data_IF_262358174393
#
_entry.id   IF_262358174393
#
_cell.length_a   1.000
_cell.length_b   1.000
_cell.length_c   1.000
_cell.angle_alpha   90.00
_cell.angle_beta   90.00
_cell.angle_gamma   90.00
#
_symmetry.space_group_name_H-M   'P 1'
#
loop_
_entity.id
_entity.type
_entity.pdbx_description
1 polymer ?
#
# COMPACT_ATOMS: atom_id res chain seq x y z
N UNK A 1 -27.10 -17.45 -9.68
CA UNK A 1 -26.07 -18.26 -9.37
C UNK A 1 -25.60 -17.80 -7.99
N UNK A 2 -25.52 -16.40 -7.50
CA UNK A 2 -24.66 -16.10 -6.52
C UNK A 2 -25.32 -16.52 -5.12
N UNK A 3 -26.87 -15.88 -5.49
CA UNK A 3 -27.65 -16.22 -4.60
C UNK A 3 -28.32 -18.13 -3.96
N UNK A 4 -27.94 -18.72 -5.07
CA UNK A 4 -28.14 -19.84 -5.08
C UNK A 4 -26.85 -20.77 -4.15
N UNK A 5 -26.05 -20.05 -4.49
CA UNK A 5 -24.53 -20.91 -3.84
C UNK A 5 -24.55 -20.08 -2.51
N UNK A 6 -24.54 -18.75 -1.87
CA UNK A 6 -24.83 -18.61 -0.68
C UNK A 6 -26.14 -19.51 0.14
N UNK A 7 -26.93 -19.67 -0.64
CA UNK A 7 -27.90 -20.48 0.60
C UNK A 7 -27.20 -21.90 0.93
N UNK A 8 -25.83 -22.86 0.10
CA UNK A 8 -26.10 -23.69 0.50
C UNK A 8 -24.44 -23.37 1.43
N UNK A 9 -23.63 -22.75 1.17
CA UNK A 9 -22.84 -21.90 2.05
C UNK A 9 -22.08 -20.33 1.85
N UNK A 10 -22.49 -19.74 2.81
CA UNK A 10 -22.59 -18.21 2.74
C UNK A 10 -20.98 -17.38 2.64
N UNK A 11 -20.41 -18.12 1.66
CA UNK A 11 -18.64 -17.24 1.63
C UNK A 11 -19.17 -16.07 1.20
N UNK A 12 -18.31 -14.97 1.46
CA UNK A 12 -17.96 -14.03 0.47
C UNK A 12 -17.93 -14.37 -1.07
N UNK A 13 -18.44 -13.66 -2.07
CA UNK A 13 -18.43 -14.16 -3.40
C UNK A 13 -18.07 -12.45 -4.38
N UNK A 14 -17.37 -12.47 -4.51
CA UNK A 14 -17.02 -11.23 -5.99
C UNK A 14 -17.01 -11.19 -7.48
N UNK A 15 -17.41 -10.56 -8.01
CA UNK A 15 -16.81 -10.41 -9.72
C UNK A 15 -15.76 -9.18 -9.93
N UNK A 16 -14.91 -10.34 -10.88
CA UNK A 16 -13.62 -9.39 -11.74
C UNK A 16 -14.43 -8.91 -12.82
N UNK A 17 -13.98 -7.68 -13.43
CA UNK A 17 -13.81 -6.55 -13.73
C UNK A 17 -12.74 -6.23 -15.38
N UNK A 18 -12.87 -6.66 -16.34
CA UNK A 18 -12.57 -6.15 -17.49
C UNK A 18 -12.89 -4.79 -17.79
N UNK A 19 -11.63 -3.72 -17.32
CA UNK A 19 -12.23 -2.34 -17.21
C UNK A 19 -11.92 -1.36 -18.59
N UNK A 20 -13.14 -0.42 -17.87
CA UNK A 20 -13.18 0.74 -19.08
C UNK A 20 -12.11 1.80 -18.78
N UNK A 21 -10.90 1.49 -19.08
CA UNK A 21 -9.94 2.90 -18.62
C UNK A 21 -8.74 2.82 -19.58
N UNK A 22 -7.57 3.36 -19.52
CA UNK A 22 -7.11 3.54 -20.42
C UNK A 22 -7.10 4.24 -22.17
N UNK A 23 -8.56 5.45 -21.61
CA UNK A 23 -9.19 5.92 -22.65
C UNK A 23 -10.42 4.96 -23.59
N UNK A 24 -10.40 3.96 -23.14
CA UNK A 24 -11.37 2.89 -23.77
C UNK A 24 -12.89 3.93 -23.61
N UNK A 25 -13.70 3.78 -24.84
CA UNK A 25 -14.57 4.76 -25.24
C UNK A 25 -16.03 3.59 -25.31
N UNK A 26 -15.95 3.17 -26.03
CA UNK A 26 -17.00 1.88 -27.06
C UNK A 26 -17.04 0.63 -26.41
N UNK A 27 -18.33 0.27 -25.76
CA UNK A 27 -18.74 -0.55 -25.40
C UNK A 27 -18.69 -2.05 -26.42
N UNK A 28 -18.20 -3.10 -26.37
CA UNK A 28 -18.10 -4.34 -27.67
C UNK A 28 -16.88 -3.96 -28.54
N UNK A 29 -16.71 -2.65 -28.53
CA UNK A 29 -15.50 -2.43 -29.77
C UNK A 29 -14.17 -2.27 -28.63
N UNK A 30 -13.98 -1.58 -27.97
CA UNK A 30 -12.46 -1.41 -26.78
C UNK A 30 -12.31 -1.96 -25.29
N UNK A 31 -13.93 -2.25 -25.30
CA UNK A 31 -13.80 -3.20 -23.59
C UNK A 31 -15.61 -4.12 -23.96
N UNK A 32 -15.71 -5.23 -23.44
CA UNK A 32 -16.49 -6.12 -22.96
C UNK A 32 -17.46 -5.51 -22.87
N UNK A 33 -18.47 -5.39 -23.11
CA UNK A 33 -19.61 -4.61 -23.01
C UNK A 33 -20.60 -5.83 -21.42
N UNK A 34 -21.11 -5.03 -20.92
CA UNK A 34 -21.62 -5.99 -19.67
C UNK A 34 -21.33 -6.37 -18.55
N UNK A 35 -19.93 -5.92 -18.02
CA UNK A 35 -19.27 -6.33 -17.57
C UNK A 35 -19.36 -5.39 -16.24
N UNK A 36 -18.78 -5.45 -14.85
CA UNK A 36 -18.85 -4.19 -14.37
C UNK A 36 -18.34 -2.97 -14.28
N UNK A 37 -17.82 -2.40 -14.94
CA UNK A 37 -17.18 -1.55 -15.71
C UNK A 37 -17.74 -0.29 -14.81
N UNK A 38 -17.10 0.92 -14.36
CA UNK A 38 -17.23 1.73 -13.61
C UNK A 38 -18.53 2.37 -13.80
N UNK A 39 -18.80 2.68 -15.26
CA UNK A 39 -20.05 3.44 -15.88
C UNK A 39 -21.51 2.43 -15.84
N UNK A 40 -21.20 1.42 -14.78
CA UNK A 40 -22.29 0.54 -15.17
C UNK A 40 -22.54 -0.09 -13.47
N UNK A 41 -21.49 0.71 -12.62
CA UNK A 41 -20.73 0.13 -11.30
C UNK A 41 -22.31 -0.17 -10.58
N UNK A 42 -23.25 1.16 -10.69
CA UNK A 42 -24.73 1.11 -10.12
C UNK A 42 -25.82 0.40 -10.30
N UNK A 43 -25.46 0.12 -11.59
CA UNK A 43 -26.23 -0.82 -12.17
C UNK A 43 -26.43 -2.60 -11.59
N UNK A 44 -24.83 -2.85 -11.66
CA UNK A 44 -24.37 -3.60 -10.98
C UNK A 44 -24.87 -4.22 -9.70
N UNK A 45 -24.38 -2.97 -8.71
CA UNK A 45 -24.83 -3.03 -7.18
C UNK A 45 -26.20 -3.18 -7.25
N UNK A 46 -26.80 -2.72 -8.10
CA UNK A 46 -28.55 -3.05 -7.74
C UNK A 46 -28.91 -4.23 -8.76
N UNK A 47 -28.48 -4.82 -9.58
CA UNK A 47 -28.71 -5.57 -9.92
C UNK A 47 -28.65 -7.13 -9.41
N UNK A 48 -27.50 -7.08 -8.51
CA UNK A 48 -26.43 -8.12 -7.97
C UNK A 48 -26.53 -8.60 -6.53
N UNK A 49 -27.18 -8.01 -6.07
CA UNK A 49 -27.48 -8.16 -4.06
C UNK A 49 -26.72 -9.62 -3.40
N UNK A 50 -26.61 -10.12 -3.94
CA UNK A 50 -25.79 -11.21 -3.48
C UNK A 50 -24.15 -11.45 -4.00
N UNK A 51 -23.50 -10.18 -4.43
CA UNK A 51 -22.50 -10.28 -4.98
C UNK A 51 -22.12 -9.09 -3.91
N UNK A 52 -20.90 -9.32 -2.85
CA UNK A 52 -20.62 -8.67 -1.97
C UNK A 52 -19.78 -7.12 -2.46
N UNK A 53 -18.98 -7.78 -3.25
CA UNK A 53 -17.93 -6.72 -3.74
C UNK A 53 -17.07 -6.86 -5.36
N UNK A 54 -16.60 -5.95 -5.82
CA UNK A 54 -16.93 -5.24 -7.20
C UNK A 54 -15.01 -5.62 -7.17
N UNK A 55 -14.90 -6.75 -7.91
CA UNK A 55 -12.72 -6.56 -8.00
C UNK A 55 -12.58 -5.98 -9.73
N UNK A 56 -11.20 -5.79 -9.66
CA UNK A 56 -10.74 -4.89 -10.24
C UNK A 56 -9.26 -5.50 -11.43
N UNK A 57 -9.84 -5.43 -12.55
CA UNK A 57 -8.23 -6.64 -13.31
C UNK A 57 -7.79 -5.20 -13.66
N UNK A 58 -6.26 -5.36 -13.38
CA UNK A 58 -5.37 -3.95 -14.06
C UNK A 58 -4.45 -4.23 -14.04
N UNK A 59 -4.15 -4.24 -15.53
CA UNK A 59 -3.54 -4.25 -16.52
C UNK A 59 -2.33 -3.63 -17.11
N UNK A 60 -2.02 -2.26 -16.04
CA UNK A 60 -1.06 -1.08 -16.37
C UNK A 60 -0.09 -1.15 -14.95
N UNK A 61 0.99 -0.45 -15.45
CA UNK A 61 1.93 -0.26 -14.67
C UNK A 61 1.77 1.35 -14.72
N UNK A 62 1.41 2.62 -14.90
CA UNK A 62 0.89 4.09 -15.48
C UNK A 62 0.32 4.17 -14.01
N UNK A 63 1.08 5.20 -12.70
CA UNK A 63 0.54 5.21 -11.59
C UNK A 63 -1.19 6.12 -11.61
N UNK A 64 -1.16 6.62 -12.78
CA UNK A 64 -2.14 7.63 -12.66
C UNK A 64 -3.60 6.84 -13.07
N UNK A 65 -2.96 6.22 -14.23
CA UNK A 65 -4.13 4.90 -14.22
C UNK A 65 -4.33 3.85 -13.47
N UNK A 66 -3.58 3.42 -12.77
CA UNK A 66 -3.97 2.39 -11.87
C UNK A 66 -4.50 3.22 -10.37
N UNK A 67 -3.90 3.92 -9.76
CA UNK A 67 -4.80 4.53 -9.36
C UNK A 67 -6.21 5.45 -8.70
N UNK A 68 -5.68 5.77 -10.15
CA UNK A 68 -7.56 6.15 -10.33
C UNK A 68 -8.61 4.95 -10.39
N UNK A 69 -8.49 4.09 -11.64
CA UNK A 69 -9.15 2.96 -11.44
C UNK A 69 -9.66 2.68 -9.76
N UNK A 70 -8.31 2.32 -9.00
CA UNK A 70 -8.71 2.13 -7.36
C UNK A 70 -9.22 2.89 -6.74
N UNK A 71 -9.58 4.21 -7.16
CA UNK A 71 -10.37 5.45 -6.52
C UNK A 71 -11.58 5.46 -7.17
N UNK A 72 -12.18 5.05 -8.26
CA UNK A 72 -13.42 4.37 -8.62
C UNK A 72 -14.06 3.35 -8.30
N UNK A 73 -13.57 2.50 -7.65
CA UNK A 73 -13.85 0.84 -6.91
C UNK A 73 -13.92 1.30 -5.96
N UNK A 74 -12.93 1.84 -4.72
CA UNK A 74 -12.76 1.82 -3.62
C UNK A 74 -14.16 2.65 -3.13
N UNK A 75 -14.99 2.83 -3.16
CA UNK A 75 -16.13 2.88 -2.26
C UNK A 75 -16.87 2.32 -0.62
N UNK A 76 -17.65 3.39 -0.16
CA UNK A 76 -18.09 3.16 1.32
C UNK A 76 -18.91 1.99 0.94
N UNK A 77 -19.85 1.35 -0.22
CA UNK A 77 -20.38 0.43 -0.46
C UNK A 77 -19.73 -0.71 -1.24
N UNK A 78 -18.43 -0.91 -1.68
CA UNK A 78 -17.45 -1.72 -1.78
C UNK A 78 -15.87 -1.64 -1.58
N UNK A 79 -15.30 -2.15 -0.98
CA UNK A 79 -13.65 -2.35 -0.91
C UNK A 79 -12.80 -2.06 -2.01
N UNK A 80 -11.95 -1.55 -1.86
CA UNK A 80 -10.81 -2.05 -2.79
C UNK A 80 -10.43 -3.25 -2.86
N UNK A 81 -10.47 -4.00 -3.72
CA UNK A 81 -9.90 -4.96 -3.70
C UNK A 81 -9.52 -5.43 -5.79
N UNK A 82 -8.39 -5.77 -5.75
CA UNK A 82 -7.49 -6.12 -6.76
C UNK A 82 -7.41 -7.39 -7.06
N UNK A 83 -8.35 -8.07 -8.31
CA UNK A 83 -8.42 -9.81 -8.27
C UNK A 83 -7.31 -10.19 -9.33
N UNK A 84 -7.04 -9.00 -10.48
CA UNK A 84 -5.55 -9.35 -11.11
C UNK A 84 -4.92 -7.98 -10.70
N UNK A 85 -3.74 -7.80 -11.21
CA UNK A 85 -2.75 -7.04 -11.50
C UNK A 85 -1.58 -7.74 -12.09
N UNK A 86 -1.06 -6.99 -13.28
CA UNK A 86 0.37 -7.73 -14.10
C UNK A 86 1.27 -8.25 -13.05
N UNK A 87 2.16 -9.02 -13.91
CA UNK A 87 2.76 -9.22 -12.85
C UNK A 87 4.42 -8.70 -13.02
N UNK A 88 4.86 -7.37 -13.57
CA UNK A 88 5.93 -7.13 -14.04
C UNK A 88 6.04 -6.28 -12.59
N UNK A 89 7.59 -5.97 -12.33
CA UNK A 89 8.27 -5.46 -10.61
C UNK A 89 7.72 -4.05 -11.02
N UNK A 90 6.97 -3.32 -11.80
CA UNK A 90 6.36 -1.44 -11.67
C UNK A 90 5.05 -2.04 -11.08
N UNK A 91 4.36 -3.10 -11.12
CA UNK A 91 3.24 -3.56 -10.10
C UNK A 91 3.01 -3.40 -8.76
N UNK A 92 4.27 -3.69 -8.21
CA UNK A 92 4.80 -3.95 -6.88
C UNK A 92 4.03 -3.20 -5.75
N UNK A 93 4.85 -1.81 -6.13
CA UNK A 93 4.37 -0.58 -5.18
C UNK A 93 3.04 -0.45 -5.16
N UNK A 94 1.52 -0.58 -5.78
CA UNK A 94 0.70 -0.69 -5.62
C UNK A 94 -0.21 -1.31 -4.55
N UNK A 95 0.82 -2.61 -3.99
CA UNK A 95 -0.30 -2.98 -3.18
C UNK A 95 -0.20 -1.87 -1.74
N UNK A 96 0.88 -0.97 -1.79
CA UNK A 96 0.84 -0.31 -0.47
C UNK A 96 -0.35 1.15 -1.03
N UNK A 97 -0.30 0.95 -2.66
CA UNK A 97 -1.31 1.91 -2.44
C UNK A 97 -2.97 1.62 -2.34
N UNK A 98 -2.85 0.34 -2.47
CA UNK A 98 -4.44 -0.34 -2.38
C UNK A 98 -4.68 -0.39 -0.95
N UNK A 99 -3.91 -0.97 0.20
CA UNK A 99 -3.88 -1.06 1.64
C UNK A 99 -4.05 0.35 2.32
N UNK A 100 -3.75 1.42 1.38
CA UNK A 100 -3.85 2.64 2.06
C UNK A 100 -4.90 3.49 1.38
N UNK A 101 -5.76 2.95 0.73
CA UNK A 101 -7.16 2.82 0.75
C UNK A 101 -8.28 1.96 1.43
N UNK A 102 -7.88 1.29 2.18
CA UNK A 102 -8.65 0.33 3.12
C UNK A 102 -8.85 -1.03 2.37
N UNK A 103 -8.03 -1.12 1.23
CA UNK A 103 -7.98 -2.70 0.61
C UNK A 103 -7.84 -3.68 1.10
N UNK A 104 -8.93 -4.87 0.91
CA UNK A 104 -9.27 -6.26 1.59
C UNK A 104 -7.88 -7.40 1.18
N UNK A 105 -7.79 -6.81 -0.62
CA UNK A 105 -6.42 -7.50 -0.86
C UNK A 105 -5.83 -7.21 -2.40
N UNK A 106 -4.77 -7.98 -3.05
CA UNK A 106 -3.82 -8.08 -3.79
C UNK A 106 -3.64 -9.00 -4.50
N UNK A 107 -4.06 -9.20 -5.59
CA UNK A 107 -3.93 -10.61 -6.48
C UNK A 107 -3.03 -10.42 -7.93
N UNK A 108 -1.86 -10.90 -7.98
CA UNK A 108 -0.60 -10.80 -9.21
C UNK A 108 -1.03 -11.73 -9.86
N UNK A 109 -1.57 -11.83 -11.50
CA UNK A 109 -1.76 -12.72 -12.41
C UNK A 109 -0.29 -13.24 -12.81
N UNK A 110 -0.55 -14.83 -13.14
CA UNK A 110 0.35 -15.40 -13.44
C UNK A 110 1.30 -15.62 -12.86
N UNK A 111 1.66 -15.92 -11.74
CA UNK A 111 2.86 -16.19 -10.88
C UNK A 111 3.55 -17.49 -11.14
N UNK A 112 2.76 -18.25 -11.78
CA UNK A 112 3.38 -19.68 -12.28
C UNK A 112 3.46 -19.83 -14.15
N UNK A 113 3.86 -20.75 -14.36
CA UNK A 113 4.19 -20.81 -16.06
C UNK A 113 5.11 -20.11 -16.79
N UNK A 114 5.58 -19.18 -16.09
CA UNK A 114 6.65 -17.57 -16.58
C UNK A 114 7.95 -18.68 -16.90
N UNK A 115 8.58 -18.22 -18.37
CA UNK A 115 9.95 -18.32 -18.78
C UNK A 115 10.82 -18.02 -17.61
N UNK A 116 11.70 -18.94 -17.29
CA UNK A 116 13.16 -17.80 -16.48
C UNK A 116 13.80 -16.88 -17.32
N UNK A 117 13.83 -15.90 -16.98
CA UNK A 117 14.46 -14.68 -17.11
C UNK A 117 14.91 -13.72 -16.13
N UNK A 118 15.73 -13.16 -16.45
CA UNK A 118 15.97 -11.66 -15.78
C UNK A 118 15.17 -11.22 -14.98
N UNK A 119 13.79 -10.59 -15.76
CA UNK A 119 12.58 -9.87 -15.75
C UNK A 119 11.49 -10.64 -14.97
N UNK A 120 11.50 -11.62 -15.37
CA UNK A 120 10.61 -12.93 -14.38
C UNK A 120 11.04 -12.73 -13.23
N UNK A 121 12.16 -12.91 -12.30
CA UNK A 121 12.45 -13.43 -11.30
C UNK A 121 13.16 -12.07 -11.07
N UNK A 122 13.38 -10.84 -11.33
CA UNK A 122 13.00 -9.45 -11.20
C UNK A 122 11.22 -9.16 -10.37
N UNK A 123 10.34 -9.53 -11.17
CA UNK A 123 9.01 -9.66 -10.83
C UNK A 123 8.89 -10.25 -10.04
N UNK A 124 8.84 -11.37 -9.80
CA UNK A 124 8.93 -12.54 -8.65
C UNK A 124 9.70 -11.88 -7.03
N UNK A 125 10.72 -11.76 -7.34
CA UNK A 125 11.32 -10.67 -6.46
C UNK A 125 10.64 -9.40 -5.82
N UNK A 126 10.37 -8.54 -6.44
CA UNK A 126 9.29 -7.20 -6.17
C UNK A 126 8.11 -7.57 -5.49
N UNK A 127 7.34 -8.23 -6.17
CA UNK A 127 6.23 -8.80 -5.06
C UNK A 127 6.54 -9.77 -3.78
N UNK A 128 7.28 -10.76 -4.20
CA UNK A 128 8.00 -11.49 -2.96
C UNK A 128 7.81 -11.04 -1.80
N UNK A 129 9.17 -9.59 -1.89
CA UNK A 129 9.42 -8.79 -0.52
C UNK A 129 7.93 -8.21 -0.02
N UNK A 130 7.42 -7.67 -0.74
CA UNK A 130 6.00 -7.10 -0.42
C UNK A 130 5.51 -7.96 0.68
N UNK A 131 5.00 -9.36 -0.07
CA UNK A 131 4.52 -10.06 1.12
C UNK A 131 5.17 -10.83 2.18
N UNK A 132 6.64 -11.16 1.90
CA UNK A 132 7.27 -11.14 3.35
C UNK A 132 7.59 -9.68 4.05
N UNK A 133 7.55 -8.77 4.13
CA UNK A 133 7.27 -7.87 4.95
C UNK A 133 6.02 -7.90 5.73
N UNK A 134 4.90 -7.70 4.80
CA UNK A 134 3.47 -7.11 5.63
C UNK A 134 3.28 -8.79 5.98
N UNK A 135 2.99 -10.15 5.53
CA UNK A 135 2.59 -11.31 5.85
C UNK A 135 2.52 -11.45 7.45
N UNK A 136 3.94 -11.38 8.50
CA UNK A 136 3.97 -11.57 9.66
C UNK A 136 2.89 -10.17 10.69
N UNK A 137 2.59 -9.20 9.61
CA UNK A 137 1.42 -8.77 10.22
C UNK A 137 0.81 -8.09 9.75
N UNK A 138 0.02 -9.46 8.99
CA UNK A 138 -1.63 -9.14 8.09
C UNK A 138 -2.49 -8.70 9.00
N UNK A 139 -2.90 -9.48 10.11
CA UNK A 139 -3.48 -9.38 11.11
C UNK A 139 -3.55 -7.95 11.78
N UNK A 140 -2.54 -7.27 11.97
CA UNK A 140 -2.38 -6.05 12.42
C UNK A 140 -2.92 -4.75 11.55
N UNK A 141 -2.19 -5.06 10.32
CA UNK A 141 -2.37 -4.45 8.99
C UNK A 141 -3.97 -4.48 8.69
N UNK A 142 -4.66 -5.54 8.80
CA UNK A 142 -6.46 -5.65 8.13
C UNK A 142 -6.80 -4.66 9.47
N UNK A 143 -6.38 -4.90 10.58
CA UNK A 143 -7.24 -4.19 11.83
C UNK A 143 -7.13 -3.00 11.69
N UNK A 144 -5.72 -2.32 11.36
CA UNK A 144 -5.39 -1.11 11.51
C UNK A 144 -6.18 -0.45 10.12
N UNK A 145 -6.26 -0.89 9.19
CA UNK A 145 -7.34 -0.50 8.11
C UNK A 145 -8.26 -0.59 8.29
N UNK A 146 -8.95 -1.34 8.40
CA UNK A 146 -10.59 -1.56 9.34
C UNK A 146 -10.76 -0.36 10.00
N UNK A 147 -10.22 -0.45 11.42
CA UNK A 147 -10.15 0.83 12.19
C UNK A 147 -10.09 2.28 11.36
N UNK A 148 -9.58 2.39 10.16
CA UNK A 148 -9.02 3.86 9.58
C UNK A 148 -8.09 4.34 10.12
N UNK A 149 -6.96 3.42 10.77
CA UNK A 149 -6.17 4.26 11.08
C UNK A 149 -5.06 3.59 10.74
N UNK A 150 -4.57 3.03 9.36
CA UNK A 150 -4.17 3.10 8.09
C UNK A 150 -3.82 3.89 6.96
N UNK A 151 -2.87 4.66 6.81
CA UNK A 151 -2.09 5.53 6.16
C UNK A 151 -1.35 4.76 5.14
N UNK A 152 -0.95 4.74 3.57
CA UNK A 152 0.27 4.03 2.98
C UNK A 152 0.15 5.14 1.52
N UNK A 153 1.27 4.97 0.77
CA UNK A 153 1.46 5.50 -0.16
C UNK A 153 2.52 4.63 -1.09
N UNK A 154 2.11 4.87 -2.54
CA UNK A 154 3.36 4.13 -3.11
C UNK A 154 3.56 5.70 -4.50
N UNK A 155 5.29 5.82 -4.30
CA UNK A 155 5.82 6.95 -4.98
C UNK A 155 4.96 7.45 -6.53
N UNK A 156 4.58 8.39 -6.25
CA UNK A 156 4.04 8.97 -7.71
C UNK A 156 5.14 9.38 -8.35
N UNK A 157 5.42 9.22 -9.51
CA UNK A 157 6.29 10.00 -10.45
C UNK A 157 6.19 11.51 -10.13
N UNK A 158 7.27 12.19 -10.26
CA UNK A 158 6.90 13.58 -10.30
C UNK A 158 6.60 14.83 -8.90
N UNK A 159 6.48 13.58 -8.22
CA UNK A 159 6.16 14.15 -6.62
C UNK A 159 6.51 13.09 -5.36
N UNK A 160 7.48 13.46 -5.29
CA UNK A 160 8.71 12.55 -4.30
C UNK A 160 8.30 12.96 -2.68
N UNK A 161 7.68 13.67 -2.64
CA UNK A 161 6.72 14.20 -1.21
C UNK A 161 5.38 13.79 -0.95
N UNK A 162 5.25 13.14 0.24
CA UNK A 162 4.05 12.68 0.92
C UNK A 162 3.66 13.12 2.45
N UNK A 163 2.50 13.75 2.82
CA UNK A 163 2.26 14.04 4.17
C UNK A 163 0.72 13.08 4.48
N UNK A 164 1.00 12.27 5.55
CA UNK A 164 0.27 11.63 5.85
C UNK A 164 -0.32 12.47 7.62
N UNK A 165 -1.63 12.18 8.34
CA UNK A 165 -2.09 13.42 8.85
C UNK A 165 -2.09 12.00 10.01
N UNK A 166 -2.06 12.38 11.04
CA UNK A 166 -2.59 11.24 12.51
C UNK A 166 -2.76 12.16 13.66
N UNK A 167 -3.92 13.06 14.08
CA UNK A 167 -4.24 13.66 14.72
C UNK A 167 -3.74 14.91 14.82
N UNK A 168 -2.72 15.26 16.08
CA UNK A 168 -1.81 16.59 16.27
C UNK A 168 -0.49 16.07 15.64
N UNK A 169 -0.58 15.18 14.93
CA UNK A 169 0.95 14.39 14.30
C UNK A 169 1.05 14.30 12.83
N UNK A 170 2.29 14.69 12.03
CA UNK A 170 2.13 14.72 10.85
C UNK A 170 3.43 13.47 10.74
N UNK A 171 3.09 12.81 9.69
CA UNK A 171 4.40 11.70 9.00
C UNK A 171 4.67 12.28 7.40
N UNK A 172 5.95 13.29 7.43
CA UNK A 172 5.83 12.96 6.33
C UNK A 172 7.32 12.47 5.65
N UNK A 173 6.98 11.75 4.23
CA UNK A 173 7.49 10.68 3.49
C UNK A 173 8.24 11.68 2.25
N UNK A 174 9.54 10.99 1.90
CA UNK A 174 10.41 11.17 1.09
C UNK A 174 10.79 10.65 0.35
N UNK A 175 10.98 10.42 -0.90
CA UNK A 175 11.30 9.50 -1.73
C UNK A 175 13.14 9.92 -2.63
N UNK A 176 13.57 9.29 -2.71
CA UNK A 176 15.19 9.77 -3.21
C UNK A 176 15.76 10.89 -2.33
N UNK A 177 15.32 10.83 -0.74
CA UNK A 177 16.09 11.28 -0.03
C UNK A 177 17.56 10.26 0.48
N UNK A 178 18.81 11.29 0.41
CA UNK A 178 19.75 9.75 0.69
C UNK A 178 19.43 8.81 2.20
N UNK A 179 20.19 8.01 2.56
CA UNK A 179 20.10 7.43 3.90
C UNK A 179 20.76 7.70 4.57
N UNK A 180 21.80 8.97 4.90
CA UNK A 180 22.17 9.81 6.01
C UNK A 180 22.45 11.24 5.55
N UNK A 181 22.50 12.16 6.62
CA UNK A 181 22.34 13.80 6.07
C UNK A 181 21.06 14.13 6.11
N UNK A 182 20.62 15.33 5.77
CA UNK A 182 19.58 16.23 5.50
C UNK A 182 19.05 15.81 3.99
N UNK A 183 18.00 16.06 3.93
CA UNK A 183 17.07 15.49 2.73
C UNK A 183 17.45 17.06 1.58
N UNK A 184 17.85 17.39 0.37
CA UNK A 184 17.98 18.66 -0.48
C UNK A 184 16.52 19.12 -0.22
N UNK A 185 16.05 20.13 -0.79
CA UNK A 185 14.98 21.24 -0.68
C UNK A 185 14.40 20.28 -2.22
N UNK A 186 14.88 19.56 -2.87
CA UNK A 186 14.37 19.16 -4.22
C UNK A 186 14.32 18.06 -4.21
N UNK A 187 13.90 17.23 -3.94
CA UNK A 187 13.80 15.51 -4.20
C UNK A 187 13.83 15.00 -5.48
N UNK A 188 14.91 13.81 -6.32
CA UNK A 188 15.07 14.01 -7.38
C UNK A 188 13.80 12.74 -7.44
N UNK A 189 13.48 12.33 -6.02
CA UNK A 189 12.28 10.71 -6.24
C UNK A 189 13.58 9.87 -6.57
N UNK A 190 12.98 8.56 -6.44
CA UNK A 190 13.87 7.30 -6.65
C UNK A 190 13.86 7.36 -8.37
N UNK A 191 14.40 7.07 -8.91
CA UNK A 191 14.48 6.54 -10.48
C UNK A 191 13.70 5.82 -11.21
N UNK A 192 13.57 4.84 -10.06
CA UNK A 192 12.29 3.50 -11.02
C UNK A 192 10.85 3.66 -10.11
N UNK A 193 10.81 4.52 -9.71
CA UNK A 193 9.54 5.02 -8.38
C UNK A 193 9.07 4.07 -7.80
N UNK A 194 9.81 3.04 -7.37
CA UNK A 194 9.85 1.63 -6.72
C UNK A 194 9.23 2.06 -5.36
N UNK A 195 9.60 3.31 -4.72
CA UNK A 195 9.11 4.10 -3.19
C UNK A 195 7.77 3.85 -2.92
N UNK A 196 7.58 2.88 -1.46
CA UNK A 196 6.41 2.95 -0.93
C UNK A 196 6.38 3.16 1.00
N UNK A 197 5.45 2.90 1.39
CA UNK A 197 5.60 3.49 2.70
C UNK A 197 3.91 2.94 3.75
N UNK A 198 4.18 2.13 4.15
CA UNK A 198 2.57 2.16 5.23
C UNK A 198 3.44 2.56 6.77
N UNK A 199 2.26 3.19 7.13
CA UNK A 199 2.11 3.70 8.40
C UNK A 199 0.63 3.44 9.13
N UNK A 200 0.85 2.27 10.24
CA UNK A 200 -0.55 2.00 11.20
C UNK A 200 -0.51 2.29 12.23
N UNK A 201 -1.55 3.26 13.03
CA UNK A 201 -1.50 4.16 14.24
C UNK A 201 -2.20 3.17 15.47
N UNK A 202 -0.82 2.51 15.77
CA UNK A 202 -1.46 1.78 16.97
C UNK A 202 -2.13 1.83 18.26
N UNK A 203 -1.47 3.38 18.61
CA UNK A 203 -2.42 4.12 19.60
C UNK A 203 -2.55 5.95 19.32
N UNK A 204 -2.82 6.34 20.43
CA UNK A 204 -2.64 7.87 20.23
C UNK A 204 -1.21 8.34 19.72
N UNK A 205 0.36 8.44 20.44
CA UNK A 205 1.27 8.35 19.80
C UNK A 205 2.09 7.33 19.87
N UNK A 206 1.95 5.78 19.18
CA UNK A 206 2.26 4.76 18.65
C UNK A 206 2.13 4.52 17.14
N UNK A 207 3.09 4.30 16.62
CA UNK A 207 3.07 4.21 14.82
C UNK A 207 3.78 2.43 14.42
N UNK A 208 3.53 1.66 13.77
CA UNK A 208 3.93 0.70 13.20
C UNK A 208 4.15 1.50 11.57
N UNK A 209 5.40 1.56 11.73
CA UNK A 209 5.70 1.91 10.18
C UNK A 209 6.66 0.78 9.61
N UNK A 210 6.37 0.34 8.17
CA UNK A 210 7.27 -0.02 7.09
C UNK A 210 7.49 0.37 5.53
N UNK A 211 7.79 0.02 4.77
CA UNK A 211 8.33 0.52 3.41
C UNK A 211 9.84 0.26 2.77
N UNK A 212 10.01 1.11 1.59
CA UNK A 212 11.09 0.59 0.74
C UNK A 212 11.21 1.97 0.00
N UNK A 213 12.29 2.21 -0.02
CA UNK A 213 13.02 3.39 -0.88
C UNK A 213 12.63 4.86 -0.07
N UNK A 214 12.35 4.67 0.57
CA UNK A 214 11.76 6.48 1.39
C UNK A 214 12.40 6.44 2.91
N UNK A 215 11.89 7.93 2.72
CA UNK A 215 12.80 8.08 4.63
C UNK A 215 11.03 8.79 5.48
N UNK A 216 11.13 8.82 6.24
CA UNK A 216 9.71 9.26 7.17
C UNK A 216 10.11 9.90 8.19
N UNK A 217 9.71 11.30 8.35
CA UNK A 217 9.49 12.03 9.38
C UNK A 217 8.57 12.43 10.33
N UNK A 218 8.27 12.93 11.73
CA UNK A 218 7.30 12.80 12.28
C UNK A 218 7.17 14.14 12.71
N UNK A 219 6.20 14.97 13.06
CA UNK A 219 6.22 16.22 13.18
C UNK A 219 5.23 16.58 14.01
N UNK A 220 4.93 17.46 15.25
CA UNK A 220 3.65 17.40 15.77
C UNK A 220 3.22 18.92 14.78
N UNK A 221 1.69 18.73 14.89
CA UNK A 221 0.80 19.72 14.25
C UNK A 221 -0.19 19.98 15.27
N UNK A 222 -0.22 20.86 15.92
CA UNK A 222 -1.17 20.95 17.05
C UNK A 222 -0.79 22.68 16.87
N UNK A 223 -2.10 23.01 17.50
CA UNK A 223 -2.34 24.88 18.11
C UNK A 223 -1.89 24.79 19.45
N UNK A 224 -0.42 24.23 19.99
CA UNK A 224 -0.11 24.78 21.02
C UNK A 224 1.33 25.00 20.89
N UNK A 225 2.37 25.31 22.25
CA UNK A 225 3.46 25.88 21.82
C UNK A 225 4.65 24.78 22.01
N UNK A 226 3.84 23.20 22.33
CA UNK A 226 4.95 22.49 22.20
C UNK A 226 5.85 21.67 21.47
N UNK A 227 7.00 21.20 21.15
CA UNK A 227 7.82 20.54 20.25
C UNK A 227 7.53 19.03 20.46
N UNK A 228 7.62 18.77 18.79
CA UNK A 228 7.65 16.98 18.69
C UNK A 228 8.63 16.39 18.81
N UNK A 229 8.98 14.86 19.52
CA UNK A 229 10.35 14.55 19.53
C UNK A 229 9.62 13.23 18.91
N UNK A 230 10.83 12.28 19.10
CA UNK A 230 10.80 11.08 18.90
C UNK A 230 10.94 10.23 20.10
N UNK A 231 9.77 9.97 20.98
CA UNK A 231 10.11 9.17 22.37
C UNK A 231 11.28 7.49 22.12
N UNK A 232 10.84 6.99 21.36
CA UNK A 232 11.21 5.84 20.97
C UNK A 232 11.30 4.64 19.75
N UNK A 233 12.20 4.85 19.25
CA UNK A 233 12.15 3.61 17.91
C UNK A 233 12.90 2.33 18.25
N UNK A 234 11.86 1.30 17.62
CA UNK A 234 12.37 -0.03 18.07
C UNK A 234 12.50 -0.74 16.50
N UNK A 235 12.93 -1.29 15.86
CA UNK A 235 13.13 -2.18 15.04
C UNK A 235 12.86 -3.68 15.97
N UNK A 236 11.56 -4.35 15.08
CA UNK A 236 11.08 -5.41 15.53
C UNK A 236 10.44 -6.27 14.33
N UNK A 237 10.57 -7.50 14.66
CA UNK A 237 10.08 -8.64 14.27
C UNK A 237 8.53 -8.99 14.51
N UNK A 238 7.52 -9.51 14.23
CA UNK A 238 6.54 -10.31 13.99
C UNK A 238 6.43 -11.77 13.99
N UNK A 239 5.90 -12.44 15.58
CA UNK A 239 6.11 -14.10 15.23
C UNK A 239 4.91 -14.27 16.20
N UNK A 240 3.95 -15.05 15.10
CA UNK A 240 2.91 -15.40 15.92
C UNK A 240 1.82 -14.16 16.63
N UNK A 241 1.84 -12.70 15.73
CA UNK A 241 0.87 -11.77 15.64
C UNK A 241 1.47 -11.39 16.98
N UNK A 242 2.50 -11.70 17.67
CA UNK A 242 3.36 -10.78 18.55
C UNK A 242 4.56 -9.85 18.47
N UNK A 243 4.85 -9.24 18.56
CA UNK A 243 5.90 -7.82 18.43
C UNK A 243 7.39 -8.65 19.27
N UNK A 244 8.49 -8.58 18.59
CA UNK A 244 9.62 -9.30 19.19
C UNK A 244 10.80 -7.63 18.76
N UNK A 245 11.64 -6.71 20.14
CA UNK A 245 12.44 -6.26 19.49
C UNK A 245 13.77 -6.91 19.52
N UNK A 246 14.31 -6.23 18.34
CA UNK A 246 15.42 -6.73 17.76
C UNK A 246 16.48 -5.73 17.84
N UNK A 247 15.95 -4.53 17.92
CA UNK A 247 17.68 -3.16 18.70
C UNK A 247 16.43 -2.03 18.48
N UNK A 248 17.07 -1.02 19.29
CA UNK A 248 16.59 0.27 19.77
C UNK A 248 17.76 1.50 18.36
N UNK A 249 16.83 2.18 17.76
CA UNK A 249 17.48 2.72 16.80
C UNK A 249 17.53 4.27 17.59
N UNK A 250 18.42 4.95 17.81
CA UNK A 250 18.65 6.65 18.18
C UNK A 250 20.04 7.19 17.42
N UNK A 251 20.42 8.26 17.51
CA UNK A 251 21.16 8.93 16.61
C UNK A 251 21.54 8.90 15.58
N UNK A 252 22.50 8.60 14.96
CA UNK A 252 22.11 8.67 13.11
C UNK A 252 21.37 7.77 13.01
N UNK A 253 20.66 6.89 13.52
CA UNK A 253 19.45 5.96 12.46
C UNK A 253 18.19 6.87 12.56
N UNK A 254 17.83 8.18 13.59
CA UNK A 254 16.99 8.72 13.66
C UNK A 254 17.19 10.54 14.03
N UNK A 255 18.32 10.96 13.43
CA UNK A 255 18.35 12.80 13.42
C UNK A 255 18.15 12.93 11.98
N UNK A 256 18.01 11.77 11.48
CA UNK A 256 17.85 12.26 9.84
C UNK A 256 16.28 11.72 9.47
N UNK A 257 15.18 11.48 9.89
CA UNK A 257 14.17 11.00 9.50
C UNK A 257 14.43 9.50 9.73
N UNK A 258 13.58 8.30 9.51
CA UNK A 258 14.01 7.26 9.73
C UNK A 258 13.63 6.29 8.07
N UNK A 259 14.80 6.24 8.31
CA UNK A 259 15.59 5.34 6.68
C UNK A 259 15.01 4.06 6.35
N UNK A 260 13.78 3.92 5.12
CA UNK A 260 14.20 2.61 4.91
C UNK A 260 14.50 2.09 3.50
N UNK A 261 15.84 1.60 3.46
CA UNK A 261 16.61 1.28 2.19
C UNK A 261 15.53 0.45 1.06
N UNK A 262 16.40 -0.15 0.22
CA UNK A 262 15.99 -1.36 -0.62
C UNK A 262 16.28 -2.26 -0.19
N UNK A 263 15.86 -3.76 -0.60
CA UNK A 263 16.20 -4.89 -0.39
C UNK A 263 17.75 -4.64 -1.07
N UNK A 264 19.11 -5.18 -0.54
CA UNK A 264 20.55 -4.60 -0.60
C UNK A 264 20.70 -6.15 -1.63
N UNK A 265 21.97 -6.32 -2.23
CA UNK A 265 22.49 -7.19 -2.62
C UNK A 265 23.09 -8.57 -2.07
N UNK A 266 22.78 -8.11 -0.65
CA UNK A 266 22.71 -9.64 0.55
C UNK A 266 21.45 -10.38 1.08
N UNK A 267 20.47 -9.64 0.24
CA UNK A 267 18.50 -9.88 0.09
C UNK A 267 18.39 -9.59 1.73
N UNK A 268 18.69 -8.39 2.30
CA UNK A 268 17.98 -8.39 3.45
C UNK A 268 16.67 -7.77 3.47
N UNK A 269 15.64 -7.72 4.00
CA UNK A 269 14.69 -7.41 4.06
C UNK A 269 14.52 -6.07 4.63
N UNK A 270 13.87 -4.92 4.22
CA UNK A 270 13.17 -4.13 4.77
C UNK A 270 12.60 -3.95 6.23
N UNK A 271 12.81 -3.11 6.89
CA UNK A 271 12.84 -3.15 8.42
C UNK A 271 11.19 -2.83 9.14
N UNK A 272 10.70 -3.65 9.67
CA UNK A 272 9.69 -2.83 10.23
C UNK A 272 9.98 -2.16 11.84
N UNK A 273 9.07 -0.91 12.14
CA UNK A 273 9.22 -0.14 13.36
C UNK A 273 8.53 -0.05 14.23
N UNK A 274 8.33 0.12 15.66
CA UNK A 274 7.52 0.91 16.30
C UNK A 274 8.34 2.15 16.48
N UNK A 275 7.22 2.93 16.53
CA UNK A 275 7.71 4.63 16.44
C UNK A 275 6.91 5.08 17.75
N UNK A 276 7.62 5.44 18.56
CA UNK A 276 6.56 6.40 19.66
C UNK A 276 7.14 7.64 20.07
N UNK A 277 6.19 8.34 19.67
CA UNK A 277 6.24 9.95 19.53
C UNK A 277 5.81 10.89 21.01
N UNK A 278 6.29 11.74 21.03
CA UNK A 278 5.72 12.81 21.84
C UNK A 278 5.80 14.14 22.10
N UNK A 279 5.83 14.83 22.95
CA UNK A 279 5.99 16.35 22.61
C UNK A 279 6.45 17.07 24.05
N UNK A 280 7.39 18.00 23.97
CA UNK A 280 7.99 18.77 25.36
C UNK A 280 7.70 20.17 25.39
#
# INVERSE_FOLDING_TARGET
MAAAGKRAYPLPLYVNTWLRYKGKRYPGLDYPSGGATVNMFTLWRAATPSIDFIGTDIYTNDYNEYTKVIGQYARPDNPAWVSETGFEAATAPYLFHVLGQGGVGFSVFGIDGNPDSDANRAAMAAHAVNFNLLAPMQRIIAQAAFDGRLQAVAEQPGAPQRTLRFGDWQAKISFGAPLWGDAPAILPGNDDHAGRLLVAQLGPEEFLVTGMAARIEFFRDAADTKHGQLLRVEQVQYVDGRWQMEKQLNGDQTDYGLNFGRVDAAGEMPVVLRVRVGSY
#
